data_IF_486789917885
#
_entry.id   IF_486789917885
#
_cell.length_a   1.000
_cell.length_b   1.000
_cell.length_c   1.000
_cell.angle_alpha   90.00
_cell.angle_beta   90.00
_cell.angle_gamma   90.00
#
_symmetry.space_group_name_H-M   'P 1'
#
loop_
_entity.id
_entity.type
_entity.pdbx_description
1 polymer ?
#
# COMPACT_ATOMS: atom_id res chain seq x y z
N UNK A 1 -2.35 12.50 28.90
CA UNK A 1 -3.05 11.04 29.04
C UNK A 1 -3.07 11.40 27.33
N UNK A 2 -1.94 11.78 26.48
CA UNK A 2 -2.32 11.99 25.00
C UNK A 2 -1.41 11.29 24.08
N UNK A 3 -0.39 10.74 23.83
CA UNK A 3 0.76 10.47 23.32
C UNK A 3 0.10 8.85 22.09
N UNK A 4 -0.58 8.45 23.30
CA UNK A 4 -0.83 6.60 22.75
C UNK A 4 -2.13 6.72 21.62
N UNK A 5 -2.94 7.66 21.47
CA UNK A 5 -3.78 7.73 20.26
C UNK A 5 -3.55 8.44 19.04
N UNK A 6 -2.19 9.22 18.98
CA UNK A 6 -1.97 10.00 17.49
C UNK A 6 -1.11 8.09 17.10
N UNK A 7 -0.18 7.30 18.10
CA UNK A 7 0.48 6.37 17.55
C UNK A 7 -0.47 4.89 17.32
N UNK A 8 -1.78 5.14 17.28
CA UNK A 8 -2.76 4.02 16.77
C UNK A 8 -3.16 4.29 15.35
N UNK A 9 -3.31 5.55 15.37
CA UNK A 9 -3.67 6.25 14.11
C UNK A 9 -2.89 6.22 12.91
N UNK A 10 -1.10 6.49 13.57
CA UNK A 10 -0.23 6.04 12.13
C UNK A 10 0.04 4.92 11.74
N UNK A 11 -0.46 3.77 12.74
CA UNK A 11 -0.58 2.66 12.37
C UNK A 11 -1.74 2.49 11.63
N UNK A 12 -2.89 2.77 12.43
CA UNK A 12 -3.92 2.16 11.00
C UNK A 12 -4.14 3.34 9.67
N UNK A 13 -3.70 4.32 9.66
CA UNK A 13 -3.31 4.83 7.76
C UNK A 13 -2.57 4.35 7.18
N UNK A 14 -1.29 3.36 8.08
CA UNK A 14 -0.28 2.78 7.51
C UNK A 14 -1.06 1.80 6.84
N UNK A 15 -1.73 0.96 7.27
CA UNK A 15 -2.70 -0.36 6.97
C UNK A 15 -3.53 -0.30 6.44
N UNK A 16 -4.15 1.58 6.11
CA UNK A 16 -4.93 1.78 5.23
C UNK A 16 -4.39 1.96 3.86
N UNK A 17 -3.31 2.70 4.12
CA UNK A 17 -2.68 2.90 2.69
C UNK A 17 -2.29 1.55 2.00
N UNK A 18 -1.49 0.47 2.59
CA UNK A 18 -0.87 -0.72 2.34
C UNK A 18 -2.64 -1.24 1.76
N UNK A 19 -3.50 -1.48 2.33
CA UNK A 19 -4.59 -2.06 2.15
C UNK A 19 -5.22 -1.46 0.22
N UNK A 20 -5.60 -0.62 0.34
CA UNK A 20 -5.80 0.47 -0.79
C UNK A 20 -4.83 0.16 -1.90
N UNK A 21 -3.39 -0.04 -1.83
CA UNK A 21 -2.43 0.46 -2.83
C UNK A 21 -3.28 -1.21 -2.78
N UNK A 22 -3.02 -2.60 -2.55
CA UNK A 22 -2.97 -3.87 -2.60
C UNK A 22 -4.05 -3.88 -3.83
N UNK A 23 -5.37 -3.17 -3.36
CA UNK A 23 -7.08 -3.63 -4.21
C UNK A 23 -6.78 -2.82 -5.11
N UNK A 24 -6.06 -1.11 -5.17
CA UNK A 24 -5.73 -0.58 -6.90
C UNK A 24 -4.59 -1.80 -7.53
N UNK A 25 -3.68 -1.93 -7.32
CA UNK A 25 -2.74 -2.82 -7.71
C UNK A 25 -3.57 -4.34 -8.31
N UNK A 26 -4.55 -5.10 -7.28
CA UNK A 26 -4.94 -6.33 -7.97
C UNK A 26 -6.30 -5.79 -9.59
N UNK A 27 -6.75 -4.66 -8.80
CA UNK A 27 -8.20 -4.64 -10.05
C UNK A 27 -7.10 -3.82 -11.46
N UNK A 28 -6.37 -3.26 -11.03
CA UNK A 28 -5.45 -2.35 -12.20
C UNK A 28 -4.41 -3.40 -13.33
N UNK A 29 -4.33 -4.99 -12.26
CA UNK A 29 -3.70 -5.84 -13.00
C UNK A 29 -4.49 -6.54 -13.91
N UNK A 30 -5.69 -6.74 -13.32
CA UNK A 30 -6.71 -7.52 -14.13
C UNK A 30 -7.38 -6.87 -15.01
N UNK A 31 -7.79 -5.43 -14.36
CA UNK A 31 -7.75 -4.89 -16.10
C UNK A 31 -6.86 -4.78 -17.21
N UNK A 32 -5.59 -4.35 -17.22
CA UNK A 32 -4.57 -4.26 -17.69
C UNK A 32 -3.99 -5.71 -18.58
N UNK A 33 -4.30 -7.00 -17.97
CA UNK A 33 -4.14 -8.42 -18.00
C UNK A 33 -5.18 -8.38 -19.24
N UNK A 34 -6.11 -8.05 -19.20
CA UNK A 34 -7.34 -8.48 -19.86
C UNK A 34 -7.07 -8.27 -21.21
N UNK A 35 -6.83 -6.54 -21.50
CA UNK A 35 -6.47 -6.28 -22.89
C UNK A 35 -5.62 -6.90 -23.43
N UNK A 36 -5.29 -7.23 -24.66
CA UNK A 36 -4.27 -7.67 -25.44
C UNK A 36 -3.49 -6.65 -26.30
N UNK A 37 -3.05 -5.23 -25.78
CA UNK A 37 -3.02 -4.18 -26.33
C UNK A 37 -1.97 -3.32 -25.05
N UNK A 38 -2.73 -3.85 -24.06
CA UNK A 38 -1.94 -2.96 -22.84
C UNK A 38 -1.79 -4.64 -21.87
N UNK A 39 -1.37 -5.49 -22.31
CA UNK A 39 -1.04 -6.73 -21.28
C UNK A 39 0.60 -6.82 -21.21
N UNK A 40 1.14 -6.02 -21.75
CA UNK A 40 2.45 -5.42 -21.91
C UNK A 40 3.18 -5.14 -20.77
N UNK A 41 1.73 -3.71 -20.01
CA UNK A 41 2.29 -2.56 -19.14
C UNK A 41 1.95 -4.05 -17.54
N UNK A 42 1.16 -4.79 -17.53
CA UNK A 42 0.83 -5.30 -16.36
C UNK A 42 1.96 -5.68 -15.15
N UNK A 43 3.40 -6.36 -15.79
CA UNK A 43 4.40 -6.45 -15.08
C UNK A 43 4.76 -4.83 -14.24
N UNK A 44 4.55 -3.87 -15.14
CA UNK A 44 4.85 -2.68 -14.60
C UNK A 44 4.01 -2.04 -13.33
N UNK A 45 2.79 -2.40 -13.69
CA UNK A 45 1.26 -2.00 -12.39
C UNK A 45 1.69 -3.04 -11.31
N UNK A 46 2.62 -3.92 -11.51
CA UNK A 46 2.86 -4.95 -10.34
C UNK A 46 3.68 -3.97 -9.71
N UNK A 47 4.89 -3.48 -10.24
CA UNK A 47 5.59 -3.39 -10.47
C UNK A 47 5.46 -1.93 -8.96
N UNK A 48 4.99 -1.07 -9.52
CA UNK A 48 4.25 0.18 -9.08
C UNK A 48 3.80 -0.32 -7.62
N UNK A 49 2.82 -1.55 -7.73
CA UNK A 49 1.59 -1.65 -6.24
C UNK A 49 2.77 -2.09 -5.31
N UNK A 50 3.87 -2.60 -5.95
CA UNK A 50 4.72 -3.39 -4.68
C UNK A 50 4.97 -1.92 -4.07
N UNK A 51 5.43 -0.86 -4.60
CA UNK A 51 5.97 0.25 -4.20
C UNK A 51 5.27 0.86 -3.41
N UNK A 52 4.20 0.91 -3.57
CA UNK A 52 3.29 1.96 -3.05
C UNK A 52 2.72 1.18 -1.22
N UNK A 53 2.52 -0.01 -1.31
CA UNK A 53 2.56 -1.12 -0.57
C UNK A 53 3.59 -1.05 0.23
N UNK A 54 4.96 -1.01 -0.49
CA UNK A 54 5.96 -0.69 0.85
C UNK A 54 6.19 0.49 1.51
N UNK A 55 5.75 1.56 0.93
CA UNK A 55 5.48 2.67 1.46
C UNK A 55 4.00 2.92 2.91
N UNK A 56 3.09 2.33 2.42
CA UNK A 56 2.37 1.52 3.87
C UNK A 56 2.79 1.24 4.54
N UNK A 57 3.61 0.13 4.60
CA UNK A 57 3.88 -0.56 5.33
C UNK A 57 5.12 -0.18 6.32
N UNK A 58 6.20 0.70 5.95
CA UNK A 58 7.10 1.36 6.25
C UNK A 58 6.56 2.68 7.28
N UNK A 59 5.40 3.37 6.84
CA UNK A 59 4.79 4.14 7.35
C UNK A 59 4.03 3.22 8.87
N UNK A 60 3.45 1.89 8.71
CA UNK A 60 3.52 1.32 10.01
C UNK A 60 4.89 0.93 10.76
N UNK A 61 5.87 0.32 9.94
CA UNK A 61 7.00 0.38 11.03
C UNK A 61 7.82 1.59 11.55
N UNK A 62 7.29 2.80 11.29
CA UNK A 62 7.83 4.18 11.51
C UNK A 62 6.68 4.06 12.84
N UNK A 63 5.66 3.93 12.41
CA UNK A 63 4.61 3.96 13.80
C UNK A 63 4.39 3.30 14.72
N UNK A 64 5.38 1.58 14.69
CA UNK A 64 5.44 0.99 15.44
C UNK A 64 7.20 1.52 16.22
N UNK A 65 8.43 1.74 15.84
CA UNK A 65 9.57 2.78 16.38
C UNK A 65 9.29 3.71 17.34
N UNK A 66 8.43 4.93 17.01
CA UNK A 66 8.00 5.24 17.94
C UNK A 66 7.02 5.03 19.29
N UNK A 67 6.56 3.94 18.79
CA UNK A 67 5.20 3.46 20.31
C UNK A 67 6.33 2.68 21.19
N UNK A 68 7.43 1.84 20.57
CA UNK A 68 8.61 1.73 22.25
C UNK A 68 9.44 3.19 22.94
#
# INVERSE_FOLDING_TARGET
MSINHNKNIVKLAGWGISFIALIYTIVGYIDIASDASTRAFAPLVLIEGIFFISIGLVVVWIGKRKSQ
#
